data_IF_571383717072
#
_entry.id   IF_571383717072
#
_cell.length_a   1.000
_cell.length_b   1.000
_cell.length_c   1.000
_cell.angle_alpha   90.00
_cell.angle_beta   90.00
_cell.angle_gamma   90.00
#
_symmetry.space_group_name_H-M   'P 1'
#
loop_
_entity.id
_entity.type
_entity.pdbx_description
1 polymer ?
#
# COMPACT_ATOMS: atom_id res chain seq x y z
N UNK A 1 26.67 -5.44 -39.14
CA UNK A 1 26.45 -6.54 -37.99
C UNK A 1 26.07 -5.25 -36.99
N UNK A 2 24.67 -4.37 -36.70
CA UNK A 2 24.62 -3.89 -35.50
C UNK A 2 23.90 -4.81 -34.42
N UNK A 3 24.38 -4.81 -33.23
CA UNK A 3 24.13 -5.35 -32.03
C UNK A 3 22.78 -5.16 -31.27
N UNK A 4 21.80 -5.71 -31.69
CA UNK A 4 20.54 -5.23 -31.06
C UNK A 4 21.04 -5.07 -29.36
N UNK A 5 20.88 -3.91 -28.73
CA UNK A 5 20.67 -3.64 -27.60
C UNK A 5 18.85 -3.83 -27.22
N UNK A 6 18.91 -5.18 -26.64
CA UNK A 6 17.15 -5.38 -26.05
C UNK A 6 16.69 -4.46 -24.68
N UNK A 7 16.45 -3.42 -25.12
CA UNK A 7 15.59 -2.51 -23.93
C UNK A 7 14.73 -3.48 -23.15
N UNK A 8 15.38 -4.47 -22.22
CA UNK A 8 14.50 -4.56 -21.00
C UNK A 8 13.61 -3.92 -20.67
N UNK A 9 12.46 -3.60 -20.52
CA UNK A 9 11.42 -2.88 -19.49
C UNK A 9 11.46 -2.80 -18.22
N UNK A 10 12.04 -1.75 -17.60
CA UNK A 10 12.04 -1.69 -16.06
C UNK A 10 10.83 -1.00 -14.98
N UNK A 11 9.78 -0.88 -16.06
CA UNK A 11 9.01 -1.02 -15.58
C UNK A 11 7.79 -1.53 -14.53
N UNK A 12 8.55 -2.86 -14.51
CA UNK A 12 7.85 -3.78 -13.79
C UNK A 12 7.81 -3.99 -12.62
N UNK A 13 8.69 -3.64 -12.10
CA UNK A 13 9.62 -3.88 -10.81
C UNK A 13 9.33 -2.64 -9.77
N UNK A 14 8.07 -2.34 -9.13
CA UNK A 14 8.03 -1.33 -7.93
C UNK A 14 8.61 -1.96 -7.02
N UNK A 15 10.25 -0.95 -6.35
CA UNK A 15 10.43 -1.43 -5.74
C UNK A 15 9.52 -0.75 -4.04
N UNK A 16 9.38 -1.60 -2.94
CA UNK A 16 8.88 -1.42 -2.07
C UNK A 16 9.24 -0.09 -1.00
N UNK A 17 10.54 0.33 -1.58
CA UNK A 17 10.99 1.67 -1.13
C UNK A 17 9.96 2.77 -1.64
N UNK A 18 9.39 2.71 -2.90
CA UNK A 18 8.93 3.45 -3.86
C UNK A 18 7.36 3.45 -3.40
N UNK A 19 6.56 2.85 -2.35
CA UNK A 19 5.26 2.57 -1.85
C UNK A 19 4.97 3.69 -0.39
N UNK A 20 6.71 3.51 0.09
CA UNK A 20 6.75 4.18 1.37
C UNK A 20 6.20 5.83 1.22
N UNK A 21 5.10 6.16 2.13
CA UNK A 21 5.16 7.85 2.30
C UNK A 21 3.80 7.87 1.36
N UNK A 22 3.32 6.83 0.48
CA UNK A 22 2.21 7.38 -0.85
C UNK A 22 1.01 7.91 0.26
N UNK A 23 0.26 8.93 -0.42
CA UNK A 23 -0.91 8.86 0.46
C UNK A 23 -2.12 7.68 -0.08
N UNK A 24 -2.79 7.48 1.47
CA UNK A 24 -3.54 5.75 1.07
C UNK A 24 -5.11 7.07 0.69
N UNK A 25 -5.68 6.30 -0.13
CA UNK A 25 -7.09 7.36 -0.54
C UNK A 25 -8.44 5.83 -0.82
N UNK A 26 -9.38 6.48 -0.56
CA UNK A 26 -10.37 4.98 -1.18
C UNK A 26 -11.01 5.91 -2.46
N UNK A 27 -11.53 4.65 -3.21
CA UNK A 27 -12.16 5.13 -4.47
C UNK A 27 -12.97 6.21 -4.29
N UNK A 28 -13.75 7.17 -3.45
CA UNK A 28 -14.39 7.92 -3.28
C UNK A 28 -13.51 9.21 -2.81
N UNK A 29 -12.18 9.10 -2.80
CA UNK A 29 -11.29 10.24 -2.48
C UNK A 29 -10.90 9.99 -1.22
N UNK A 30 -11.53 9.67 0.11
CA UNK A 30 -11.11 9.79 1.26
C UNK A 30 -9.68 9.66 1.65
N UNK A 31 -9.14 10.64 2.28
CA UNK A 31 -7.70 10.00 2.58
C UNK A 31 -7.82 9.41 3.96
N UNK A 32 -6.88 8.39 4.17
CA UNK A 32 -6.87 7.57 5.13
C UNK A 32 -5.61 7.66 6.26
N UNK A 33 -4.53 7.98 5.30
CA UNK A 33 -2.90 8.82 5.97
C UNK A 33 -1.84 8.77 5.08
N UNK A 34 -1.11 7.99 5.03
CA UNK A 34 0.39 7.46 4.85
C UNK A 34 0.90 6.23 4.75
N UNK A 35 1.35 5.90 3.60
CA UNK A 35 2.15 4.53 3.72
C UNK A 35 3.46 4.44 4.88
N UNK A 36 3.22 3.91 6.08
CA UNK A 36 4.64 3.97 7.13
C UNK A 36 5.18 2.91 6.75
N UNK A 37 4.52 1.59 6.65
CA UNK A 37 5.61 0.67 6.17
C UNK A 37 4.18 -0.37 5.88
N UNK A 38 5.27 -2.13 5.29
CA UNK A 38 4.78 -2.94 5.28
C UNK A 38 4.84 -4.19 5.29
N UNK A 39 3.86 -4.97 6.07
CA UNK A 39 3.82 -6.11 6.54
C UNK A 39 3.85 -7.36 5.21
N UNK A 40 4.49 -8.62 5.58
CA UNK A 40 4.68 -9.30 4.36
C UNK A 40 5.31 -10.86 4.68
N UNK A 41 4.88 -12.04 4.46
CA UNK A 41 5.22 -13.20 4.58
C UNK A 41 6.30 -13.15 4.27
N UNK A 42 7.73 -13.66 4.56
CA UNK A 42 9.22 -13.75 4.68
C UNK A 42 9.74 -14.95 3.53
N UNK A 43 8.38 -15.39 3.36
CA UNK A 43 8.86 -16.94 2.60
C UNK A 43 8.49 -16.53 1.07
N UNK A 44 7.04 -16.28 1.07
CA UNK A 44 6.72 -16.15 -0.58
C UNK A 44 7.00 -14.82 -1.13
N UNK A 45 7.03 -13.54 -0.08
CA UNK A 45 7.03 -12.10 -0.33
C UNK A 45 6.02 -11.64 -0.36
N UNK A 46 4.85 -12.42 0.17
CA UNK A 46 3.59 -12.12 -0.06
C UNK A 46 3.38 -10.75 0.72
N UNK A 47 2.53 -9.53 -0.04
CA UNK A 47 2.52 -8.73 1.21
C UNK A 47 0.91 -8.70 1.53
N UNK A 48 1.13 -8.76 2.92
CA UNK A 48 -0.35 -8.76 3.64
C UNK A 48 -1.00 -7.54 4.32
N UNK A 49 0.03 -7.10 5.03
CA UNK A 49 -0.68 -5.66 5.33
C UNK A 49 -0.07 -4.53 4.87
N UNK A 50 -0.63 -2.92 4.88
CA UNK A 50 -0.10 -2.05 4.67
C UNK A 50 -0.18 -1.68 6.03
N UNK A 51 1.00 -0.56 6.87
CA UNK A 51 1.07 -0.02 7.79
C UNK A 51 0.48 1.09 7.69
N UNK A 52 -0.46 2.48 8.37
CA UNK A 52 -0.98 3.35 8.17
C UNK A 52 0.01 4.37 8.92
N UNK A 53 0.40 5.29 8.41
CA UNK A 53 1.27 6.40 9.24
C UNK A 53 0.00 7.35 9.37
N UNK A 54 0.72 8.59 9.74
CA UNK A 54 -0.15 9.49 10.14
C UNK A 54 -1.94 9.73 9.77
N UNK A 55 -2.62 8.67 10.72
CA UNK A 55 -3.61 8.48 9.82
C UNK A 55 -4.63 9.82 10.44
N UNK A 56 -5.72 9.46 9.33
CA UNK A 56 -6.57 10.56 9.83
C UNK A 56 -7.84 10.50 11.01
N UNK A 57 -8.03 11.76 11.11
CA UNK A 57 -9.43 11.69 12.53
C UNK A 57 -10.39 10.40 11.94
N UNK A 58 -10.98 10.78 10.34
CA UNK A 58 -12.33 9.68 10.03
C UNK A 58 -11.60 8.12 10.38
N UNK A 59 -9.85 8.05 10.04
CA UNK A 59 -9.32 6.43 9.79
C UNK A 59 -8.96 6.19 11.26
N UNK A 60 -9.14 6.96 12.24
CA UNK A 60 -8.73 6.72 13.76
C UNK A 60 -10.29 6.17 13.84
N UNK A 61 -11.15 6.84 13.60
CA UNK A 61 -12.37 6.00 13.90
C UNK A 61 -13.09 4.85 13.37
N UNK A 62 -12.58 3.92 12.35
CA UNK A 62 -12.68 3.27 11.81
C UNK A 62 -12.07 2.41 12.41
N UNK A 63 -13.22 0.57 12.85
CA UNK A 63 -12.74 0.21 13.74
C UNK A 63 -11.57 -1.12 12.79
N UNK A 64 -10.61 -0.40 12.04
CA UNK A 64 -9.22 -1.27 11.23
C UNK A 64 -8.92 -2.44 12.46
N UNK A 65 -8.46 -3.44 11.38
CA UNK A 65 -7.13 -3.87 12.28
C UNK A 65 -5.94 -3.35 12.86
N UNK A 66 -5.47 -4.06 13.77
CA UNK A 66 -4.66 -3.19 14.48
C UNK A 66 -3.29 -4.09 15.22
N UNK A 67 -2.23 -4.16 15.13
CA UNK A 67 -0.82 -4.90 15.56
C UNK A 67 -1.03 -4.78 16.97
N UNK A 68 0.26 -5.60 17.58
CA UNK A 68 0.46 -5.39 18.67
C UNK A 68 1.13 -4.27 19.30
N UNK A 69 1.55 -3.26 18.02
CA UNK A 69 1.77 -1.72 18.47
C UNK A 69 0.81 -0.43 18.56
N UNK A 70 -1.03 -0.66 18.26
CA UNK A 70 -1.58 -0.09 17.97
C UNK A 70 -1.91 0.48 17.12
N UNK A 71 -0.74 0.32 15.79
CA UNK A 71 -0.77 0.61 14.23
C UNK A 71 -1.55 -0.31 13.67
N UNK A 72 -2.24 0.78 13.45
CA UNK A 72 -3.88 0.77 11.93
C UNK A 72 -2.94 0.08 10.78
N UNK A 73 -3.66 -1.29 10.11
CA UNK A 73 -3.30 -1.87 9.19
C UNK A 73 -4.62 -1.86 8.11
N UNK A 74 -3.81 -2.13 6.73
CA UNK A 74 -4.88 -1.93 5.79
C UNK A 74 -4.64 -3.21 4.63
N UNK A 75 -5.48 -4.46 4.80
CA UNK A 75 -4.99 -6.19 4.09
C UNK A 75 -4.78 -5.62 2.75
N UNK A 76 -3.77 -5.20 2.38
CA UNK A 76 -3.06 -5.35 1.15
C UNK A 76 -3.59 -5.74 -0.34
N UNK A 77 -4.53 -6.91 -0.05
CA UNK A 77 -5.88 -7.31 -0.40
C UNK A 77 -7.02 -6.27 -1.33
N UNK A 78 -7.48 -5.01 -0.24
CA UNK A 78 -8.02 -3.88 -0.32
C UNK A 78 -7.27 -3.12 -1.33
N UNK A 79 -6.14 -3.22 -2.04
CA UNK A 79 -5.52 -2.60 -2.42
C UNK A 79 -5.97 -2.68 -4.08
N UNK A 80 -7.00 -1.61 -4.70
CA UNK A 80 -7.01 -1.23 -6.25
C UNK A 80 -6.03 -0.55 -6.84
N UNK A 81 -5.58 -0.30 -7.03
CA UNK A 81 -4.53 0.72 -7.82
C UNK A 81 -2.92 1.44 -7.07
N UNK A 82 -2.09 1.29 -7.55
CA UNK A 82 -0.89 1.59 -7.22
C UNK A 82 -0.21 2.62 -8.01
N UNK A 83 -0.46 4.14 -7.80
CA UNK A 83 -0.01 5.13 -8.42
C UNK A 83 0.50 6.20 -7.57
N UNK A 84 1.15 7.11 -7.41
CA UNK A 84 0.89 8.71 -6.91
C UNK A 84 0.50 8.48 -5.58
N UNK A 85 -0.54 7.87 -5.55
CA UNK A 85 -2.09 7.61 -4.29
C UNK A 85 -2.08 6.26 -4.35
N UNK A 86 -2.44 5.58 -3.16
CA UNK A 86 -2.37 3.95 -2.99
C UNK A 86 -3.64 4.19 -2.78
N UNK A 87 -4.84 3.29 -3.51
CA UNK A 87 -6.36 3.48 -3.76
C UNK A 87 -6.36 2.24 -3.24
N UNK A 88 -7.63 2.29 -2.31
CA UNK A 88 -7.98 1.46 -1.67
C UNK A 88 -9.66 0.87 -1.82
N UNK A 89 -10.08 -0.09 -1.75
CA UNK A 89 -11.59 -0.46 -0.97
C UNK A 89 -11.93 -0.39 0.10
N UNK A 90 -12.94 0.56 0.51
CA UNK A 90 -13.29 0.51 1.69
C UNK A 90 -14.53 -0.50 2.29
N UNK A 91 -15.20 -1.02 1.45
CA UNK A 91 -15.83 -2.55 1.69
C UNK A 91 -15.03 -3.42 1.56
N UNK A 92 -13.52 -3.42 1.53
CA UNK A 92 -12.57 -4.75 1.83
C UNK A 92 -12.34 -4.50 3.13
N UNK A 93 -12.03 -3.90 3.89
CA UNK A 93 -11.53 -3.14 4.85
C UNK A 93 -12.11 -3.00 6.52
N UNK A 94 -13.73 -3.19 5.87
CA UNK A 94 -14.72 -3.24 6.78
C UNK A 94 -15.58 -3.93 7.28
#
# INVERSE_FOLDING_TARGET
MAVKKSFEDNDSKKFSKQLLGKTIVSKTGKRFGEVGDLIFETKSGELIHIVVNNPTTYTEKLELEKDSQDRLLIPFSAVIAMGDFMVIAEEDII
#
